data_IF_547529556401
#
_entry.id   IF_547529556401
#
_cell.length_a   1.000
_cell.length_b   1.000
_cell.length_c   1.000
_cell.angle_alpha   90.00
_cell.angle_beta   90.00
_cell.angle_gamma   90.00
#
_symmetry.space_group_name_H-M   'P 1'
#
loop_
_entity.id
_entity.type
_entity.pdbx_description
1 polymer ?
#
# COMPACT_ATOMS: atom_id res chain seq x y z
N UNK A 1 -9.15 -9.62 -19.44
CA UNK A 1 -7.83 -10.22 -20.19
C UNK A 1 -6.96 -10.30 -18.94
N UNK A 2 -6.60 -12.22 -18.68
CA UNK A 2 -5.62 -11.73 -17.82
C UNK A 2 -4.31 -12.55 -19.16
N UNK A 3 -3.21 -11.18 -19.21
CA UNK A 3 -2.15 -11.22 -19.51
C UNK A 3 -1.39 -11.86 -18.77
N UNK A 4 -0.74 -13.44 -18.72
CA UNK A 4 0.03 -14.02 -18.00
C UNK A 4 1.57 -13.55 -18.40
N UNK A 5 2.42 -12.82 -17.73
CA UNK A 5 3.68 -13.10 -18.39
C UNK A 5 4.41 -14.45 -18.36
N UNK A 6 5.28 -14.69 -19.30
CA UNK A 6 5.65 -16.24 -19.36
C UNK A 6 7.35 -15.81 -18.91
N UNK A 7 7.50 -16.69 -17.87
CA UNK A 7 9.03 -16.63 -17.52
C UNK A 7 9.79 -18.06 -18.78
N UNK A 8 10.55 -17.64 -19.20
CA UNK A 8 11.20 -19.20 -20.34
C UNK A 8 11.71 -19.50 -19.17
N UNK A 9 11.55 -21.01 -19.14
CA UNK A 9 11.84 -22.61 -18.51
C UNK A 9 13.23 -22.29 -19.30
N UNK A 10 14.77 -23.35 -18.97
CA UNK A 10 15.46 -23.56 -19.30
C UNK A 10 15.37 -24.61 -21.01
N UNK A 11 13.94 -25.63 -21.12
CA UNK A 11 13.59 -25.76 -21.88
C UNK A 11 12.60 -25.57 -23.01
N UNK A 12 12.43 -23.97 -23.13
CA UNK A 12 11.68 -23.16 -23.65
C UNK A 12 9.83 -23.23 -23.48
N UNK A 13 9.75 -23.62 -22.46
CA UNK A 13 8.11 -23.85 -21.60
C UNK A 13 8.25 -22.62 -21.41
N UNK A 14 6.98 -22.10 -20.70
CA UNK A 14 6.83 -20.16 -20.66
C UNK A 14 5.96 -20.63 -19.11
N UNK A 15 6.37 -19.85 -18.21
CA UNK A 15 6.16 -20.40 -16.48
C UNK A 15 5.32 -19.29 -16.28
N UNK A 16 3.90 -19.36 -16.15
CA UNK A 16 3.18 -18.47 -15.57
C UNK A 16 3.11 -18.27 -14.22
N UNK A 17 3.69 -16.80 -13.57
CA UNK A 17 3.45 -16.21 -12.75
C UNK A 17 2.39 -15.67 -12.03
N UNK A 18 1.58 -15.72 -11.06
CA UNK A 18 0.45 -14.80 -11.30
C UNK A 18 0.11 -15.17 -9.70
N UNK A 19 0.75 -15.49 -8.24
CA UNK A 19 0.54 -15.91 -7.26
C UNK A 19 1.71 -14.68 -6.24
N UNK A 20 1.62 -13.95 -5.43
CA UNK A 20 2.20 -13.56 -4.40
C UNK A 20 3.62 -14.45 -3.97
N UNK A 21 4.79 -14.57 -3.96
CA UNK A 21 5.47 -15.73 -3.67
C UNK A 21 5.86 -15.57 -2.07
N UNK A 22 5.83 -14.51 -1.62
CA UNK A 22 6.39 -13.73 -0.36
C UNK A 22 5.74 -14.14 1.02
N UNK A 23 4.26 -14.61 0.44
CA UNK A 23 3.59 -14.56 1.84
C UNK A 23 3.90 -15.91 2.26
N UNK A 24 4.33 -15.92 3.77
CA UNK A 24 4.43 -17.08 4.50
C UNK A 24 3.28 -17.63 5.12
N UNK A 25 2.47 -18.98 4.90
CA UNK A 25 1.95 -19.66 5.61
C UNK A 25 2.33 -20.56 6.96
N UNK A 26 2.98 -20.83 7.13
CA UNK A 26 3.84 -20.77 8.76
C UNK A 26 4.40 -19.91 9.51
N UNK A 27 4.44 -18.57 8.94
CA UNK A 27 4.78 -17.75 9.94
C UNK A 27 4.30 -18.06 11.41
N UNK A 28 5.42 -17.46 12.68
CA UNK A 28 4.80 -17.25 13.64
C UNK A 28 5.08 -16.78 14.92
N UNK A 29 4.60 -16.46 15.86
CA UNK A 29 5.08 -15.21 16.32
C UNK A 29 6.23 -15.46 17.38
N UNK A 30 6.55 -16.81 17.59
CA UNK A 30 7.82 -17.22 17.94
C UNK A 30 9.04 -17.21 17.16
N UNK A 31 8.68 -17.94 16.02
CA UNK A 31 9.51 -17.92 14.70
C UNK A 31 9.63 -15.95 14.45
N UNK A 32 9.35 -15.11 14.86
CA UNK A 32 9.36 -13.92 14.30
C UNK A 32 10.09 -13.12 15.26
N UNK A 33 9.94 -13.52 16.60
CA UNK A 33 10.61 -13.13 17.67
C UNK A 33 12.19 -13.52 17.77
N UNK A 34 12.36 -15.00 17.57
CA UNK A 34 13.36 -15.46 17.67
C UNK A 34 14.71 -14.51 16.54
N UNK A 35 13.89 -13.82 15.57
CA UNK A 35 14.84 -12.83 14.64
C UNK A 35 16.19 -12.21 15.27
N UNK A 36 17.22 -11.86 14.77
CA UNK A 36 17.84 -11.02 15.09
C UNK A 36 18.16 -9.81 14.54
N UNK A 37 17.79 -8.94 15.38
CA UNK A 37 18.37 -7.27 14.31
C UNK A 37 18.81 -7.10 13.21
N UNK A 38 18.33 -6.54 12.28
CA UNK A 38 19.06 -6.57 10.74
C UNK A 38 20.22 -5.20 10.70
N UNK A 39 19.93 -4.57 11.11
CA UNK A 39 20.13 -2.78 11.26
C UNK A 39 20.86 -2.41 12.03
N UNK A 40 20.49 -2.71 13.23
CA UNK A 40 21.18 -2.39 14.42
C UNK A 40 21.12 -3.34 15.75
N UNK A 41 22.21 -3.92 16.30
CA UNK A 41 22.35 -5.03 17.32
C UNK A 41 21.45 -4.52 18.28
N UNK A 42 21.45 -2.91 18.64
CA UNK A 42 20.50 -2.85 20.02
C UNK A 42 19.10 -2.64 19.50
N UNK A 43 18.72 -2.62 18.15
CA UNK A 43 17.28 -2.20 17.76
C UNK A 43 16.54 -3.27 17.21
N UNK A 44 14.98 -2.78 16.99
CA UNK A 44 14.31 -3.79 17.18
C UNK A 44 14.03 -4.46 15.46
N UNK A 45 14.56 -3.65 14.21
CA UNK A 45 14.06 -4.57 12.82
C UNK A 45 14.93 -5.92 12.60
N UNK A 46 13.91 -6.34 12.08
CA UNK A 46 14.16 -7.70 11.52
C UNK A 46 13.72 -7.80 10.16
N UNK A 47 14.10 -8.78 9.42
CA UNK A 47 14.11 -9.54 7.89
C UNK A 47 12.27 -10.01 8.12
N UNK A 48 12.05 -10.04 9.56
CA UNK A 48 10.69 -10.23 9.79
C UNK A 48 9.16 -9.68 9.68
N UNK A 49 10.14 -8.17 10.11
CA UNK A 49 9.06 -6.97 10.14
C UNK A 49 9.17 -5.97 9.80
N UNK A 50 10.02 -6.06 8.55
CA UNK A 50 10.33 -5.20 7.27
C UNK A 50 10.04 -5.53 6.14
N UNK A 51 9.40 -4.79 4.95
CA UNK A 51 9.72 -5.69 3.85
C UNK A 51 10.49 -5.79 3.31
N UNK A 52 10.65 -7.10 2.32
CA UNK A 52 11.82 -7.33 1.49
C UNK A 52 11.99 -6.56 0.15
N UNK A 53 13.12 -6.69 -0.68
CA UNK A 53 13.32 -6.27 -1.52
C UNK A 53 13.00 -7.06 -2.79
N UNK A 54 11.42 -6.27 -3.75
CA UNK A 54 10.74 -7.05 -4.56
C UNK A 54 10.92 -7.04 -6.27
N UNK A 55 10.61 -7.47 -6.73
CA UNK A 55 10.04 -7.45 -8.30
C UNK A 55 8.74 -7.36 -8.87
N UNK A 56 8.14 -5.96 -9.13
CA UNK A 56 6.32 -5.95 -9.42
C UNK A 56 6.24 -4.39 -10.09
N UNK A 57 5.38 -4.67 -10.55
CA UNK A 57 4.44 -3.59 -11.74
C UNK A 57 3.28 -3.33 -11.24
N UNK A 58 2.59 -2.40 -10.81
CA UNK A 58 1.19 -1.89 -11.24
C UNK A 58 0.57 -0.89 -12.03
N UNK A 59 -0.47 -0.68 -12.22
CA UNK A 59 -0.69 0.22 -13.75
C UNK A 59 -2.55 1.11 -13.15
N UNK A 60 -2.68 1.79 -13.79
CA UNK A 60 -3.74 2.07 -13.19
C UNK A 60 -4.05 2.90 -14.92
N UNK A 61 -5.93 2.76 -15.20
CA UNK A 61 -6.06 3.97 -16.42
C UNK A 61 -6.49 5.03 -15.98
N UNK A 62 -5.97 6.33 -16.05
CA UNK A 62 -7.27 7.44 -15.86
C UNK A 62 -7.67 8.49 -17.10
N UNK A 63 -8.76 8.68 -16.58
CA UNK A 63 -9.60 9.91 -17.58
C UNK A 63 -10.13 10.49 -17.14
N UNK A 64 -10.57 11.63 -17.58
CA UNK A 64 -11.30 12.51 -17.24
C UNK A 64 -13.59 11.64 -16.68
N UNK A 65 -13.79 12.28 -15.98
CA UNK A 65 -15.04 11.19 -16.14
C UNK A 65 -16.19 11.45 -17.04
N UNK A 66 -15.66 12.92 -17.66
CA UNK A 66 -17.17 12.89 -19.04
C UNK A 66 -16.27 12.19 -20.06
N UNK A 67 -14.99 11.69 -20.26
CA UNK A 67 -14.44 10.94 -21.57
C UNK A 67 -15.03 9.59 -20.89
N UNK A 68 -14.55 8.97 -20.00
CA UNK A 68 -15.47 7.78 -19.36
C UNK A 68 -16.78 7.31 -19.85
N UNK A 69 -17.51 8.68 -19.44
CA UNK A 69 -19.10 8.29 -19.61
C UNK A 69 -19.42 8.42 -21.41
N UNK A 70 -18.46 9.02 -22.33
CA UNK A 70 -19.03 9.24 -23.49
C UNK A 70 -18.24 8.07 -24.03
N UNK A 71 -16.90 7.17 -23.92
CA UNK A 71 -16.91 6.05 -24.23
C UNK A 71 -17.47 4.98 -23.92
N UNK A 72 -18.66 5.44 -22.29
CA UNK A 72 -19.26 4.21 -22.04
C UNK A 72 -18.55 2.99 -21.66
N UNK A 73 -17.15 3.59 -20.48
CA UNK A 73 -16.54 2.70 -19.83
C UNK A 73 -16.91 2.90 -18.34
N UNK A 74 -16.45 1.76 -17.81
CA UNK A 74 -16.78 1.39 -16.30
C UNK A 74 -15.62 2.37 -15.22
N UNK A 75 -15.77 3.15 -14.12
CA UNK A 75 -15.27 4.09 -13.66
C UNK A 75 -15.31 2.93 -12.09
N UNK A 76 -14.20 2.95 -11.92
CA UNK A 76 -13.74 1.74 -11.16
C UNK A 76 -13.78 3.04 -8.99
N UNK A 77 -13.03 3.89 -9.54
CA UNK A 77 -13.02 4.74 -8.07
C UNK A 77 -12.84 6.37 -9.26
N UNK A 78 -13.52 7.13 -8.11
CA UNK A 78 -12.95 8.64 -8.60
C UNK A 78 -11.65 9.27 -7.89
N UNK A 79 -10.63 10.28 -8.24
CA UNK A 79 -9.75 10.69 -7.18
C UNK A 79 -10.41 12.02 -6.44
N UNK A 80 -10.60 11.93 -5.03
CA UNK A 80 -11.01 13.07 -4.15
C UNK A 80 -10.21 13.98 -3.64
N UNK A 81 -8.96 13.11 -3.69
CA UNK A 81 -7.71 14.05 -2.97
C UNK A 81 -6.68 13.47 -3.17
N UNK A 82 -5.56 14.55 -2.96
CA UNK A 82 -4.50 13.40 -3.11
C UNK A 82 -2.99 14.47 -2.06
N UNK A 83 -2.15 14.48 -1.86
CA UNK A 83 -1.25 15.39 -0.77
C UNK A 83 -0.24 14.94 -1.32
N UNK A 84 1.13 16.00 -0.63
CA UNK A 84 2.60 15.64 -0.67
C UNK A 84 2.93 15.97 0.31
N UNK A 85 3.67 15.96 1.35
CA UNK A 85 4.80 16.31 2.31
C UNK A 85 6.11 16.24 2.40
N UNK A 86 7.17 16.83 2.40
CA UNK A 86 8.34 17.02 3.46
C UNK A 86 8.38 16.47 4.56
N UNK A 87 9.16 15.99 5.53
CA UNK A 87 9.61 15.83 6.90
C UNK A 87 10.94 16.02 6.84
N UNK A 88 12.03 15.51 8.00
CA UNK A 88 13.17 15.37 8.12
C UNK A 88 13.23 14.06 7.69
N UNK A 89 14.71 14.10 7.00
CA UNK A 89 15.10 12.72 6.72
C UNK A 89 15.07 11.33 7.53
N UNK A 90 15.46 11.82 8.61
CA UNK A 90 15.63 11.22 9.72
C UNK A 90 14.44 10.39 10.19
N UNK A 91 12.96 11.50 10.26
CA UNK A 91 12.06 10.85 10.36
C UNK A 91 10.84 10.68 9.67
N UNK A 92 11.63 10.41 8.19
CA UNK A 92 10.92 9.79 6.84
C UNK A 92 9.64 8.67 7.52
N UNK A 93 9.64 7.94 8.26
CA UNK A 93 8.49 6.96 8.62
C UNK A 93 7.38 7.95 9.40
N UNK A 94 7.33 8.95 9.60
CA UNK A 94 5.81 9.66 10.87
C UNK A 94 5.33 10.37 9.29
N UNK A 95 5.92 10.42 8.16
CA UNK A 95 5.68 11.38 6.72
C UNK A 95 3.85 11.54 6.59
N UNK A 96 3.71 9.74 6.35
CA UNK A 96 2.39 9.23 6.07
C UNK A 96 1.26 9.77 6.73
N UNK A 97 1.79 10.27 8.46
CA UNK A 97 0.56 10.72 8.66
C UNK A 97 0.06 12.66 8.43
N UNK A 98 1.27 13.00 8.14
CA UNK A 98 1.60 14.28 7.80
C UNK A 98 0.45 14.84 6.65
N UNK A 99 1.16 13.70 5.62
CA UNK A 99 0.40 13.53 3.99
C UNK A 99 -1.31 12.97 4.36
N UNK A 100 -1.63 11.81 4.93
CA UNK A 100 -2.73 11.68 4.99
C UNK A 100 -4.17 13.05 5.66
N UNK A 101 -3.45 13.49 6.84
CA UNK A 101 -4.16 14.60 7.50
C UNK A 101 -4.38 15.90 6.16
N UNK A 102 -3.61 15.99 5.55
CA UNK A 102 -3.28 17.02 4.02
C UNK A 102 -4.47 16.78 3.32
N UNK A 103 -4.71 15.49 2.74
CA UNK A 103 -5.03 14.84 2.08
C UNK A 103 -6.57 14.69 2.09
N UNK A 104 -7.26 14.27 3.66
CA UNK A 104 -8.45 13.81 4.23
C UNK A 104 -9.04 15.26 4.01
N UNK A 105 -8.43 16.64 4.95
CA UNK A 105 -8.75 17.97 4.79
C UNK A 105 -8.92 18.38 3.69
N UNK A 106 -8.31 17.90 2.48
CA UNK A 106 -8.46 18.70 1.03
C UNK A 106 -10.09 18.09 0.40
N UNK A 107 -9.95 16.63 0.86
CA UNK A 107 -11.55 15.94 0.65
C UNK A 107 -12.12 16.16 1.24
N UNK A 108 -12.30 16.93 2.16
CA UNK A 108 -13.34 17.19 3.26
C UNK A 108 -13.70 16.36 4.03
N UNK A 109 -12.85 15.15 4.55
CA UNK A 109 -13.28 14.10 4.94
C UNK A 109 -12.38 13.87 6.36
N UNK A 110 -13.39 13.45 7.57
CA UNK A 110 -12.56 12.96 8.70
C UNK A 110 -11.82 11.47 8.63
N UNK A 111 -10.87 11.44 9.38
CA UNK A 111 -10.66 9.61 9.19
C UNK A 111 -11.67 9.09 9.33
N UNK A 112 -12.39 9.02 10.38
CA UNK A 112 -13.23 7.89 10.56
C UNK A 112 -14.04 7.81 9.24
N UNK A 113 -14.85 8.64 8.21
CA UNK A 113 -15.20 8.90 7.25
C UNK A 113 -14.76 7.49 6.45
N UNK A 114 -13.20 7.33 6.37
CA UNK A 114 -12.63 6.22 5.56
C UNK A 114 -12.94 4.68 6.04
N UNK A 115 -13.67 3.96 4.81
CA UNK A 115 -13.73 2.79 5.22
C UNK A 115 -12.70 1.67 4.88
N UNK A 116 -11.69 2.30 3.76
CA UNK A 116 -10.93 1.09 4.01
C UNK A 116 -9.64 2.19 4.03
N UNK A 117 -8.13 1.62 4.35
CA UNK A 117 -6.67 2.37 4.35
C UNK A 117 -5.83 1.50 3.66
N UNK A 118 -4.75 1.11 2.34
CA UNK A 118 -3.90 0.84 2.38
C UNK A 118 -2.88 1.70 2.89
N UNK A 119 -1.89 1.53 3.80
CA UNK A 119 -0.91 2.16 4.18
C UNK A 119 0.70 1.41 4.07
N UNK A 120 1.55 1.67 3.02
CA UNK A 120 2.17 0.69 2.91
C UNK A 120 3.60 0.55 4.11
N UNK A 121 3.81 -1.01 4.15
CA UNK A 121 4.37 -1.11 5.29
C UNK A 121 6.20 -1.32 4.92
N UNK A 122 6.52 -0.32 4.82
CA UNK A 122 8.14 -0.54 4.77
C UNK A 122 8.71 -1.02 5.69
N UNK A 123 8.47 -0.94 6.98
CA UNK A 123 8.41 -1.30 8.68
C UNK A 123 7.54 -1.48 9.41
N UNK A 124 7.34 -2.54 10.11
CA UNK A 124 5.96 -2.28 11.38
C UNK A 124 6.21 -1.43 12.02
N UNK A 125 7.69 -0.91 12.49
CA UNK A 125 7.31 0.04 13.31
C UNK A 125 7.10 1.30 13.18
N UNK A 126 7.28 1.45 11.53
CA UNK A 126 6.87 2.66 11.02
C UNK A 126 5.49 2.65 11.19
N UNK A 127 4.53 1.43 10.32
CA UNK A 127 3.10 1.45 9.90
C UNK A 127 2.57 1.60 11.15
N UNK A 128 3.35 1.05 12.42
CA UNK A 128 2.48 1.07 14.06
C UNK A 128 2.63 2.44 14.63
N UNK A 129 3.65 2.70 14.07
CA UNK A 129 4.03 4.56 14.50
C UNK A 129 2.76 5.34 13.82
N UNK A 130 2.74 5.30 12.59
CA UNK A 130 1.52 6.20 11.57
C UNK A 130 0.40 5.77 12.52
N UNK A 131 -0.07 4.75 12.37
CA UNK A 131 -1.18 4.41 13.08
C UNK A 131 -1.66 4.86 14.45
N UNK A 132 -0.82 4.76 15.81
CA UNK A 132 -0.84 5.17 16.80
C UNK A 132 -1.13 6.97 16.69
N UNK A 133 -0.67 7.57 16.08
CA UNK A 133 -0.72 9.24 15.80
C UNK A 133 -1.37 9.40 15.41
N UNK A 134 -1.95 8.73 14.07
CA UNK A 134 -3.35 8.77 13.44
C UNK A 134 -4.90 8.06 14.26
N UNK A 135 -4.19 7.53 15.02
CA UNK A 135 -5.58 7.19 16.36
C UNK A 135 -6.86 6.25 15.08
N UNK A 136 -5.89 5.52 13.80
CA UNK A 136 -6.98 4.84 12.87
C UNK A 136 -7.62 3.20 13.23
N UNK A 137 -8.66 2.78 12.62
CA UNK A 137 -9.35 1.84 13.53
C UNK A 137 -7.81 0.31 12.38
N UNK A 138 -7.15 0.20 12.98
CA UNK A 138 -6.30 -1.54 12.29
C UNK A 138 -7.25 -2.22 11.53
N UNK A 139 -8.57 -2.24 11.88
CA UNK A 139 -9.18 -3.62 11.38
C UNK A 139 -9.84 -2.83 9.39
N UNK A 140 -9.70 -1.52 9.47
CA UNK A 140 -9.79 -1.03 8.40
C UNK A 140 -8.85 -1.09 7.43
N UNK A 141 -7.22 -1.19 8.01
CA UNK A 141 -6.04 -1.37 7.54
C UNK A 141 -6.16 -2.31 7.03
N UNK A 142 -5.11 -2.22 5.56
CA UNK A 142 -4.68 -3.35 5.41
C UNK A 142 -4.80 -5.07 5.26
N UNK A 143 -6.28 -4.86 4.73
CA UNK A 143 -7.39 -6.21 5.67
C UNK A 143 -7.09 -7.08 4.30
N UNK A 144 -6.14 -6.84 3.94
CA UNK A 144 -5.54 -8.22 2.99
C UNK A 144 -3.97 -8.61 2.93
N UNK A 145 -3.56 -8.05 3.83
CA UNK A 145 -1.72 -7.70 4.29
C UNK A 145 -1.30 -6.97 3.14
N UNK A 146 0.17 -6.39 3.99
CA UNK A 146 0.71 -5.08 3.65
C UNK A 146 2.08 -5.95 2.95
N UNK A 147 2.92 -5.16 2.43
CA UNK A 147 4.21 -5.31 2.13
C UNK A 147 5.39 -5.71 3.21
N UNK A 148 4.65 -5.72 4.19
CA UNK A 148 5.81 -6.94 5.04
C UNK A 148 5.50 -8.43 4.44
N UNK A 149 4.37 -8.88 4.00
CA UNK A 149 3.75 -9.99 3.61
C UNK A 149 3.86 -10.17 2.19
N UNK A 150 3.27 -8.80 1.46
CA UNK A 150 3.28 -9.60 0.22
C UNK A 150 4.60 -8.60 -0.63
N UNK A 151 5.81 -7.96 -0.24
CA UNK A 151 6.60 -7.38 -0.68
C UNK A 151 6.87 -5.87 -1.17
N UNK A 152 7.69 -5.50 -1.64
CA UNK A 152 7.79 -3.85 -1.80
C UNK A 152 9.09 -3.64 -2.64
N UNK A 153 8.35 -3.34 -4.36
CA UNK A 153 8.54 -3.21 -5.25
C UNK A 153 8.53 -1.59 -5.48
N UNK A 154 10.21 -0.93 -4.92
CA UNK A 154 9.67 0.55 -4.36
C UNK A 154 9.04 1.46 -5.27
N UNK A 155 9.34 1.23 -6.65
CA UNK A 155 8.65 2.04 -7.77
C UNK A 155 7.57 2.12 -8.29
N UNK A 156 6.69 0.21 -7.78
CA UNK A 156 6.07 0.18 -8.18
C UNK A 156 4.73 0.17 -7.10
N UNK A 157 4.81 0.09 -5.50
CA UNK A 157 4.32 -0.29 -4.91
C UNK A 157 3.37 0.83 -4.46
N UNK A 158 3.02 2.33 -4.84
CA UNK A 158 2.24 2.93 -4.15
C UNK A 158 0.62 3.27 -5.50
N UNK A 159 1.25 2.50 -6.57
CA UNK A 159 0.50 1.88 -7.88
C UNK A 159 -0.17 0.82 -6.89
N UNK A 160 0.21 0.06 -6.58
CA UNK A 160 0.23 -1.82 -6.18
C UNK A 160 -0.92 -1.19 -5.19
N UNK A 161 -0.31 -0.73 -4.10
CA UNK A 161 -1.62 -0.26 -2.80
C UNK A 161 -2.90 0.20 -3.44
N UNK A 162 -2.76 1.32 -3.94
CA UNK A 162 -4.36 2.08 -4.91
C UNK A 162 -4.56 0.76 -5.75
N UNK A 163 -4.09 -0.25 -6.19
CA UNK A 163 -4.96 -1.48 -7.27
C UNK A 163 -5.38 -2.04 -6.18
N UNK A 164 -4.61 -2.79 -5.19
CA UNK A 164 -5.59 -3.44 -4.48
C UNK A 164 -6.38 -2.70 -3.07
N UNK A 165 -6.50 -1.72 -2.61
CA UNK A 165 -7.53 -0.62 -2.15
C UNK A 165 -8.87 -0.77 -3.01
N UNK A 166 -8.55 -0.48 -4.19
CA UNK A 166 -9.75 -0.28 -5.21
C UNK A 166 -10.77 -1.72 -5.35
N UNK A 167 -9.72 -2.67 -5.54
CA UNK A 167 -10.46 -4.02 -5.89
C UNK A 167 -11.17 -4.19 -4.47
N UNK A 168 -10.45 -4.40 -3.75
CA UNK A 168 -11.25 -4.77 -1.78
C UNK A 168 -12.16 -3.69 -1.64
N UNK A 169 -12.34 -2.50 -1.97
CA UNK A 169 -13.86 -1.11 -2.22
C UNK A 169 -14.69 -1.56 -2.78
N UNK A 170 -14.65 -2.50 -4.04
CA UNK A 170 -15.44 -3.05 -4.84
C UNK A 170 -15.79 -4.03 -3.62
N UNK A 171 -15.27 -4.91 -3.55
CA UNK A 171 -15.51 -6.91 -3.08
C UNK A 171 -16.68 -6.26 -1.26
N UNK A 172 -15.69 -5.40 -0.55
CA UNK A 172 -16.66 -4.93 0.48
C UNK A 172 -18.47 -3.97 0.30
N UNK A 173 -17.99 -2.94 -0.69
CA UNK A 173 -18.77 -2.35 -1.30
C UNK A 173 -18.53 -0.76 -0.16
N UNK A 174 -17.31 -0.43 0.17
CA UNK A 174 -16.73 0.49 1.05
C UNK A 174 -16.18 1.70 0.06
N UNK A 175 -16.91 2.71 0.53
CA UNK A 175 -17.71 3.90 -0.06
C UNK A 175 -15.76 4.77 -0.29
N UNK A 176 -15.10 5.21 0.83
CA UNK A 176 -14.18 6.44 0.76
C UNK A 176 -13.24 5.32 0.98
N UNK A 177 -11.93 5.58 0.35
CA UNK A 177 -10.55 4.48 0.45
C UNK A 177 -9.46 5.25 0.60
N UNK A 178 -8.54 5.14 1.11
CA UNK A 178 -7.26 6.15 1.50
C UNK A 178 -5.90 5.29 1.45
N UNK A 179 -5.24 5.99 0.36
CA UNK A 179 -3.93 4.86 0.29
C UNK A 179 -2.78 6.10 0.36
N UNK A 180 -1.76 5.65 1.11
CA UNK A 180 -0.73 6.76 2.26
C UNK A 180 0.50 5.63 2.00
N UNK A 181 1.86 6.23 1.97
CA UNK A 181 3.00 5.73 1.84
C UNK A 181 3.94 6.92 2.26
N UNK A 182 5.27 6.22 2.78
CA UNK A 182 6.16 6.98 3.10
C UNK A 182 7.54 6.95 2.09
N UNK A 183 8.65 7.97 2.01
CA UNK A 183 9.34 7.80 0.65
C UNK A 183 10.59 7.71 0.86
N UNK A 184 11.98 7.76 1.14
CA UNK A 184 12.65 7.78 1.31
C UNK A 184 13.36 9.26 1.09
N UNK A 185 14.36 9.81 2.17
CA UNK A 185 14.85 11.01 2.06
C UNK A 185 14.02 12.26 2.42
N UNK A 186 12.91 11.93 3.41
CA UNK A 186 11.77 11.93 4.14
C UNK A 186 10.57 12.77 3.33
N UNK A 187 9.74 12.12 2.29
CA UNK A 187 8.56 12.27 1.95
C UNK A 187 7.64 11.55 2.23
N UNK A 188 6.34 11.88 1.88
CA UNK A 188 5.13 11.29 2.41
C UNK A 188 3.80 11.62 1.16
N UNK A 189 3.15 10.27 0.70
CA UNK A 189 2.27 10.88 -0.28
C UNK A 189 0.95 10.39 0.23
N UNK A 190 -0.14 10.93 0.28
CA UNK A 190 -1.37 9.78 0.46
C UNK A 190 -2.66 10.40 -1.04
N UNK A 191 -3.06 9.07 -1.27
CA UNK A 191 -4.77 9.91 -2.14
C UNK A 191 -6.06 9.31 -1.51
N UNK A 192 -7.06 10.28 -1.90
CA UNK A 192 -7.87 9.87 -0.97
C UNK A 192 -9.19 9.38 -2.48
N UNK A 193 -9.70 8.24 -2.44
CA UNK A 193 -10.34 7.96 -3.63
C UNK A 193 -11.75 7.23 -3.21
N UNK A 194 -13.19 7.53 -3.93
CA UNK A 194 -14.36 7.22 -3.56
C UNK A 194 -14.42 6.21 -4.94
N UNK A 195 -15.37 5.51 -4.40
CA UNK A 195 -15.79 4.12 -5.49
C UNK A 195 -17.20 4.74 -5.77
N UNK A 196 -16.93 4.15 -7.58
CA UNK A 196 -18.25 5.18 -8.24
C UNK A 196 -19.43 4.80 -8.72
#
# INVERSE_FOLDING_TARGET
MRSSRLSPEHNGAARTVDTDEQPRVDASAEGLASLQPTFDRLGSVTAGNASSINDGAAAVMMMSEAKALELGLPILARIRAFASVGVDPALMGIAPVHATRRCLERAGWRLDDVDLIEANEAFAAQAISVGRVLEWDERRVNVNGGAIALGHPIGASGCRILVSLVHEMIKRDARKGLATLCIGGGQGVALAVERA
#
